data_IF_270605724876
#
_entry.id   IF_270605724876
#
_cell.length_a   1.000
_cell.length_b   1.000
_cell.length_c   1.000
_cell.angle_alpha   90.00
_cell.angle_beta   90.00
_cell.angle_gamma   90.00
#
_symmetry.space_group_name_H-M   'P 1'
#
loop_
_entity.id
_entity.type
_entity.pdbx_description
1 polymer ?
#
# COMPACT_ATOMS: atom_id res chain seq x y z
N UNK A 1 34.64 19.52 -3.32
CA UNK A 1 33.68 17.96 -3.84
C UNK A 1 34.33 17.62 -5.20
N UNK A 2 35.84 17.18 -5.41
CA UNK A 2 35.80 17.08 -7.50
C UNK A 2 34.83 16.24 -7.64
N UNK A 3 33.99 15.76 -9.06
CA UNK A 3 33.49 15.30 -9.57
C UNK A 3 34.53 13.63 -9.68
N UNK A 4 33.87 12.75 -9.57
CA UNK A 4 34.91 10.79 -9.51
C UNK A 4 34.92 11.20 -11.22
N UNK A 5 35.69 11.19 -11.86
CA UNK A 5 35.63 10.96 -13.01
C UNK A 5 36.18 9.65 -13.56
N UNK A 6 35.77 8.74 -12.88
CA UNK A 6 36.46 7.65 -13.50
C UNK A 6 35.51 6.10 -13.15
N UNK A 7 35.32 5.12 -14.28
CA UNK A 7 34.57 4.09 -13.24
C UNK A 7 34.91 3.23 -12.68
N UNK A 8 34.17 3.14 -11.64
CA UNK A 8 34.56 2.43 -10.55
C UNK A 8 35.35 1.11 -10.94
N UNK A 9 35.99 0.38 -11.19
CA UNK A 9 36.62 -1.08 -11.23
C UNK A 9 36.11 -2.12 -10.87
N UNK A 10 36.00 -1.77 -9.10
CA UNK A 10 35.05 -2.55 -8.37
C UNK A 10 33.78 -2.59 -8.68
N UNK A 11 32.95 -1.43 -9.18
CA UNK A 11 31.49 -1.51 -9.32
C UNK A 11 31.40 -0.86 -10.37
N UNK A 12 31.37 -1.58 -11.43
CA UNK A 12 31.25 -1.15 -12.87
C UNK A 12 29.64 -1.15 -13.29
N UNK A 13 29.69 -0.66 -14.59
CA UNK A 13 28.11 -0.52 -14.95
C UNK A 13 27.63 -2.11 -15.11
N UNK A 14 26.02 -2.15 -14.83
CA UNK A 14 25.89 -3.47 -14.83
C UNK A 14 25.48 -3.34 -16.67
N UNK A 15 25.39 -4.23 -17.06
CA UNK A 15 25.27 -4.87 -18.23
C UNK A 15 24.07 -5.51 -18.72
N UNK A 16 23.49 -6.02 -19.88
CA UNK A 16 21.83 -6.79 -20.39
C UNK A 16 22.11 -8.26 -19.99
N UNK A 17 22.99 -8.61 -19.78
CA UNK A 17 23.46 -10.36 -19.55
C UNK A 17 23.61 -9.68 -17.96
N UNK A 18 23.96 -8.78 -17.37
CA UNK A 18 24.04 -8.88 -15.44
C UNK A 18 22.24 -8.49 -15.25
N UNK A 19 21.26 -7.92 -16.00
CA UNK A 19 20.00 -7.86 -15.62
C UNK A 19 20.01 -9.05 -16.03
N UNK A 20 20.03 -9.79 -17.29
CA UNK A 20 19.66 -11.19 -17.35
C UNK A 20 19.94 -12.30 -16.46
N UNK A 21 21.13 -12.33 -15.21
CA UNK A 21 21.04 -13.09 -14.37
C UNK A 21 20.58 -12.50 -13.19
N UNK A 22 19.46 -11.48 -12.92
CA UNK A 22 18.97 -11.05 -12.17
C UNK A 22 17.88 -11.73 -11.52
N UNK A 23 18.04 -12.12 -10.33
CA UNK A 23 16.72 -12.53 -9.39
C UNK A 23 15.91 -11.42 -8.83
N UNK A 24 14.27 -12.18 -8.47
CA UNK A 24 13.50 -10.71 -7.73
C UNK A 24 13.90 -11.24 -6.35
N UNK A 25 13.53 -10.75 -5.44
CA UNK A 25 13.76 -9.97 -3.95
C UNK A 25 13.27 -11.24 -3.23
N UNK A 26 12.11 -11.96 -3.63
CA UNK A 26 11.72 -13.03 -3.31
C UNK A 26 13.10 -14.32 -2.95
N UNK A 27 13.88 -14.36 -3.94
CA UNK A 27 14.75 -15.36 -4.34
C UNK A 27 16.01 -15.54 -2.84
N UNK A 28 15.80 -13.94 -2.11
CA UNK A 28 16.92 -13.65 -1.18
C UNK A 28 16.95 -14.94 -0.03
N UNK A 29 18.00 -15.11 0.65
CA UNK A 29 18.22 -16.38 1.73
C UNK A 29 17.28 -15.15 3.24
N UNK A 30 16.73 -16.29 3.71
CA UNK A 30 15.50 -16.13 4.24
C UNK A 30 16.15 -15.28 5.70
N UNK A 31 17.63 -15.40 6.04
CA UNK A 31 18.17 -13.92 6.89
C UNK A 31 18.11 -12.59 6.38
N UNK A 32 18.60 -12.25 5.26
CA UNK A 32 18.49 -11.22 4.07
C UNK A 32 16.97 -11.22 4.31
N UNK A 33 15.96 -11.62 3.84
CA UNK A 33 14.58 -11.08 3.88
C UNK A 33 14.23 -10.53 4.83
N UNK A 34 14.36 -11.10 6.43
CA UNK A 34 13.97 -10.56 7.54
C UNK A 34 14.06 -9.36 7.63
N UNK A 35 15.63 -8.62 7.36
CA UNK A 35 15.58 -7.23 7.35
C UNK A 35 14.67 -6.11 6.82
N UNK A 36 13.67 -6.76 5.62
CA UNK A 36 12.87 -6.23 4.71
C UNK A 36 11.40 -5.81 5.56
N UNK A 37 10.79 -4.59 5.40
CA UNK A 37 9.67 -4.44 5.58
C UNK A 37 8.53 -5.35 5.20
N UNK A 38 7.97 -6.35 6.45
CA UNK A 38 6.77 -6.77 5.29
C UNK A 38 5.75 -6.26 4.36
N UNK A 39 5.46 -5.74 3.24
CA UNK A 39 4.71 -5.38 2.50
C UNK A 39 3.50 -5.78 2.56
N UNK A 40 2.65 -5.18 2.90
CA UNK A 40 0.63 -5.50 2.91
C UNK A 40 0.73 -5.78 1.60
N UNK A 41 0.26 -7.31 1.29
CA UNK A 41 0.05 -8.09 -0.25
C UNK A 41 -1.45 -7.34 -0.55
N UNK A 42 -1.31 -7.58 -2.01
CA UNK A 42 -2.50 -7.46 -2.80
C UNK A 42 -3.99 -7.35 -1.78
N UNK A 43 -4.91 -6.09 -1.99
CA UNK A 43 -6.11 -6.28 -1.35
C UNK A 43 -6.93 -7.69 -1.47
N UNK A 44 -7.40 -8.19 -0.36
CA UNK A 44 -8.00 -9.05 -1.23
C UNK A 44 -9.16 -9.52 -1.05
N UNK A 45 -9.96 -8.11 -0.24
CA UNK A 45 -11.05 -7.39 -0.09
C UNK A 45 -11.73 -6.82 -1.37
N UNK A 46 -13.05 -7.04 -1.66
CA UNK A 46 -13.55 -5.63 -2.70
C UNK A 46 -13.17 -4.28 -2.04
N UNK A 47 -12.76 -3.16 -3.01
CA UNK A 47 -12.06 -1.93 -2.17
C UNK A 47 -14.39 -1.49 -2.30
N UNK A 48 -14.07 -0.87 -1.34
CA UNK A 48 -15.56 0.39 -1.29
C UNK A 48 -15.51 1.33 -2.45
N UNK A 49 -16.35 1.51 -2.89
CA UNK A 49 -16.54 2.01 -4.17
C UNK A 49 -17.06 3.33 -3.54
N UNK A 50 -15.44 4.80 -3.79
CA UNK A 50 -15.71 5.82 -3.25
C UNK A 50 -16.96 6.81 -4.12
N UNK A 51 -18.10 6.86 -3.68
CA UNK A 51 -18.76 7.77 -3.95
C UNK A 51 -19.49 9.21 -2.98
N UNK A 52 -19.71 10.24 -4.06
CA UNK A 52 -19.99 11.79 -3.29
C UNK A 52 -20.91 11.66 -3.57
N UNK A 53 -21.55 11.09 -1.80
CA UNK A 53 -22.88 11.38 -1.51
C UNK A 53 -22.84 12.79 -0.17
N UNK A 54 -24.36 13.38 -0.73
CA UNK A 54 -24.92 13.98 0.53
C UNK A 54 -25.65 13.56 1.34
N UNK A 55 -25.45 14.04 2.39
CA UNK A 55 -26.24 13.59 3.87
C UNK A 55 -26.88 14.94 4.27
N UNK A 56 -27.84 14.43 5.47
CA UNK A 56 -28.44 15.81 5.89
C UNK A 56 -26.78 15.92 6.92
N UNK A 57 -27.34 16.98 7.88
CA UNK A 57 -25.91 18.19 8.88
C UNK A 57 -26.31 16.75 9.83
N UNK A 58 -27.16 16.67 10.20
CA UNK A 58 -27.63 15.94 11.72
C UNK A 58 -27.26 14.44 11.51
N UNK A 59 -27.26 13.56 10.29
CA UNK A 59 -26.56 12.10 10.28
C UNK A 59 -24.93 12.11 10.23
N UNK A 60 -24.53 13.38 9.41
CA UNK A 60 -23.07 13.40 9.62
C UNK A 60 -22.59 14.04 10.96
N UNK A 61 -23.66 14.78 12.04
CA UNK A 61 -22.75 15.16 12.99
C UNK A 61 -23.04 13.74 14.12
N UNK A 62 -24.19 13.29 13.91
CA UNK A 62 -24.35 11.90 15.02
C UNK A 62 -22.93 10.80 14.72
N UNK A 63 -22.56 10.58 13.61
CA UNK A 63 -21.55 9.63 12.94
C UNK A 63 -20.54 10.14 13.60
N UNK A 64 -19.99 11.62 12.98
CA UNK A 64 -18.93 12.06 13.81
C UNK A 64 -18.62 12.01 15.01
N UNK A 65 -19.38 12.21 15.64
CA UNK A 65 -19.68 12.44 17.43
C UNK A 65 -18.73 10.66 17.66
N UNK A 66 -19.32 9.46 17.13
CA UNK A 66 -18.79 7.97 17.41
C UNK A 66 -17.24 8.25 17.37
N UNK A 67 -16.74 9.19 16.75
CA UNK A 67 -14.72 9.01 16.64
C UNK A 67 -14.84 8.44 15.50
N UNK A 68 -13.10 7.82 15.52
CA UNK A 68 -12.50 7.33 14.06
C UNK A 68 -13.57 6.11 13.93
N UNK A 69 -13.29 5.98 12.54
CA UNK A 69 -13.82 4.64 11.65
C UNK A 69 -15.89 5.66 11.77
N UNK A 70 -16.43 6.64 11.45
CA UNK A 70 -17.37 6.82 11.92
C UNK A 70 -17.75 6.74 9.93
N UNK A 71 -17.31 6.76 8.98
CA UNK A 71 -17.64 6.20 7.72
C UNK A 71 -17.86 5.07 7.59
N UNK A 72 -17.49 4.50 8.62
CA UNK A 72 -17.39 2.87 8.61
C UNK A 72 -18.41 2.13 9.37
N UNK A 73 -19.11 3.20 10.09
CA UNK A 73 -20.11 2.62 11.06
C UNK A 73 -21.64 3.14 10.31
N UNK A 74 -21.33 4.10 9.04
CA UNK A 74 -22.35 4.91 8.62
C UNK A 74 -22.95 3.50 7.71
N UNK A 75 -21.95 3.28 6.53
CA UNK A 75 -21.97 2.11 5.45
C UNK A 75 -22.53 0.58 6.42
N UNK A 76 -21.61 0.55 7.17
CA UNK A 76 -22.60 -0.67 8.25
C UNK A 76 -24.52 -0.65 8.79
N UNK A 77 -24.58 0.74 8.64
CA UNK A 77 -26.20 0.90 8.96
C UNK A 77 -27.03 0.83 7.50
N UNK A 78 -26.56 1.54 6.53
CA UNK A 78 -26.80 1.04 5.68
C UNK A 78 -27.35 -0.11 4.68
N UNK A 79 -25.84 -0.97 5.05
CA UNK A 79 -26.02 -2.33 5.01
C UNK A 79 -26.99 -2.97 5.77
N UNK A 80 -27.35 -3.16 7.07
CA UNK A 80 -28.11 -3.66 7.60
C UNK A 80 -29.71 -3.11 6.99
N UNK A 81 -30.00 -1.89 7.03
CA UNK A 81 -31.43 -1.28 6.14
C UNK A 81 -31.72 -2.14 4.82
N UNK A 82 -30.63 -1.90 3.88
CA UNK A 82 -30.53 -2.92 2.60
C UNK A 82 -30.47 -4.64 2.68
N UNK A 83 -30.23 -4.65 3.83
CA UNK A 83 -29.94 -6.02 4.06
C UNK A 83 -28.88 -6.85 3.61
N UNK A 84 -27.73 -6.35 3.53
CA UNK A 84 -26.36 -6.79 3.14
C UNK A 84 -25.44 -6.97 4.45
#
# INVERSE_FOLDING_TARGET
MSPKTGIDQENPEWSDADFALSKPGTELPADLLAFFPKTRGPQKAPTKIPVSLRLSPEVVEYFKATGPGWQSRIDSELRKIAGL
#
